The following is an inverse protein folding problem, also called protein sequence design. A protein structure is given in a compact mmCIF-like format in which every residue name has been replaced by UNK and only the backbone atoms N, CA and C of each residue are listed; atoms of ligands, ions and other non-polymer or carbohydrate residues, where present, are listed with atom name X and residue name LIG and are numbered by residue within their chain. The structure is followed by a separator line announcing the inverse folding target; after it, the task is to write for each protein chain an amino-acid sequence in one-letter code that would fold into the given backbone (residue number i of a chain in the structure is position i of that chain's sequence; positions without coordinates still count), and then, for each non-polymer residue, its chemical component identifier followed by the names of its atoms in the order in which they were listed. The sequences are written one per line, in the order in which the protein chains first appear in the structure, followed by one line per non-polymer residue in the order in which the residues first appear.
data_IF_820866982320
#
_entry.id   IF_820866982320
#
_cell.length_a   1.000
_cell.length_b   1.000
_cell.length_c   1.000
_cell.angle_alpha   90.00
_cell.angle_beta   90.00
_cell.angle_gamma   90.00
#
_symmetry.space_group_name_H-M   'P 1'
#
loop_
_entity.id
_entity.type
_entity.pdbx_description
1 polymer ?
#
# COMPACT_ATOMS: atom_id res chain seq x y z
N UNK A 1 3.90 -11.13 -18.35
CA UNK A 1 2.97 -9.86 -18.29
C UNK A 1 1.55 -9.79 -18.13
N UNK A 2 0.89 -11.05 -18.71
CA UNK A 2 -1.15 -11.10 -18.58
C UNK A 2 -0.68 -11.85 -16.78
N UNK A 3 -1.51 -10.91 -16.17
CA UNK A 3 -2.34 -11.40 -14.70
C UNK A 3 -1.16 -10.79 -13.47
N UNK A 4 -0.48 -9.81 -13.92
CA UNK A 4 0.04 -8.85 -12.59
C UNK A 4 -0.67 -7.11 -12.86
N UNK A 5 -0.65 -6.95 -11.65
CA UNK A 5 -1.47 -5.45 -11.13
C UNK A 5 -0.68 -4.53 -10.69
N UNK A 6 -0.39 -3.31 -11.28
CA UNK A 6 0.08 -2.43 -10.46
C UNK A 6 -0.71 -1.49 -9.62
N UNK A 7 -0.65 -1.47 -8.18
CA UNK A 7 -1.17 -0.74 -7.41
C UNK A 7 -0.35 0.20 -6.77
N UNK A 8 -1.47 1.66 -7.12
CA UNK A 8 -1.02 2.93 -6.32
C UNK A 8 -1.68 3.04 -5.06
N UNK A 9 -1.49 4.07 -4.07
CA UNK A 9 -2.01 4.26 -2.91
C UNK A 9 -3.48 4.30 -2.60
N UNK A 10 -4.10 5.01 -4.04
CA UNK A 10 -5.57 4.80 -3.66
C UNK A 10 -6.40 3.41 -3.97
N UNK A 11 -5.73 1.91 -4.71
CA UNK A 11 -6.08 1.25 -4.96
C UNK A 11 -6.33 0.03 -3.38
N UNK A 12 -4.80 0.64 -3.10
CA UNK A 12 -4.22 0.31 -1.50
C UNK A 12 -5.53 -0.09 -0.45
N UNK A 13 -5.62 0.86 -0.04
CA UNK A 13 -7.21 0.79 0.77
C UNK A 13 -8.31 0.28 1.22
N UNK A 14 -8.76 0.32 -0.34
CA UNK A 14 -9.99 -0.57 -0.37
C UNK A 14 -9.71 -1.95 -0.24
N UNK A 15 -8.50 -2.41 -0.80
CA UNK A 15 -7.30 -3.64 -0.99
C UNK A 15 -7.75 -4.32 0.57
N UNK A 16 -7.36 -3.42 1.49
CA UNK A 16 -6.98 -4.27 2.98
C UNK A 16 -8.67 -5.04 3.34
N UNK A 17 -9.90 -4.86 2.98
CA UNK A 17 -10.67 -5.40 3.31
C UNK A 17 -10.57 -6.84 2.62
N UNK A 18 -9.81 -7.15 1.51
CA UNK A 18 -10.06 -8.24 0.90
C UNK A 18 -8.19 -8.90 0.42
N UNK A 19 -7.96 -8.84 1.65
CA UNK A 19 -6.25 -9.25 1.85
C UNK A 19 -6.31 -10.45 1.80
N UNK A 20 -6.75 -11.51 2.37
CA UNK A 20 -7.08 -12.82 2.30
C UNK A 20 -7.63 -13.41 1.18
N UNK A 21 -8.26 -12.75 0.18
CA UNK A 21 -8.60 -13.16 -1.31
C UNK A 21 -7.67 -12.51 -2.15
N UNK A 22 -6.71 -11.62 -2.04
CA UNK A 22 -5.64 -10.80 -2.56
C UNK A 22 -4.50 -12.27 -2.97
N UNK A 23 -3.87 -12.45 -4.22
CA UNK A 23 -2.85 -13.02 -4.49
C UNK A 23 -1.69 -11.89 -4.62
N UNK A 24 -1.35 -11.93 -3.47
CA UNK A 24 -0.25 -10.50 -3.52
C UNK A 24 1.55 -10.11 -4.06
N UNK A 25 1.22 -11.69 -4.81
CA UNK A 25 2.49 -12.31 -5.26
C UNK A 25 2.44 -11.62 -6.57
N UNK A 26 1.33 -11.31 -7.11
CA UNK A 26 1.01 -11.17 -8.68
C UNK A 26 0.73 -9.26 -8.78
N UNK A 27 1.10 -8.49 -7.26
CA UNK A 27 0.94 -6.97 -7.24
C UNK A 27 2.77 -6.77 -7.12
N UNK A 28 2.32 -5.56 -7.81
CA UNK A 28 3.99 -4.38 -7.56
C UNK A 28 3.10 -3.39 -7.25
N UNK A 29 3.92 -3.08 -6.57
CA UNK A 29 4.14 -1.67 -5.54
C UNK A 29 5.04 -1.04 -6.13
N UNK A 30 5.35 0.79 -6.21
CA UNK A 30 5.82 1.64 -6.37
C UNK A 30 6.59 1.50 -4.59
N UNK A 31 8.12 2.29 -4.74
CA UNK A 31 8.58 2.95 -3.86
C UNK A 31 7.66 3.84 -3.01
N UNK A 32 7.55 4.32 -4.20
CA UNK A 32 6.74 6.19 -3.46
C UNK A 32 5.25 5.71 -3.41
N UNK A 33 4.61 4.54 -3.57
CA UNK A 33 3.22 4.35 -3.01
C UNK A 33 3.42 3.33 -1.38
N UNK A 34 4.77 3.47 -0.73
CA UNK A 34 4.81 3.09 0.47
C UNK A 34 4.88 4.55 1.26
N UNK A 35 5.21 5.48 0.66
CA UNK A 35 5.73 6.96 1.54
C UNK A 35 4.32 7.74 1.70
N UNK A 36 3.85 7.70 0.37
CA UNK A 36 1.76 8.27 0.05
C UNK A 36 1.18 7.60 1.30
N UNK A 37 1.30 6.21 1.37
CA UNK A 37 0.59 5.14 2.39
C UNK A 37 0.84 5.74 3.67
N UNK A 38 1.97 6.21 4.08
CA UNK A 38 2.33 6.64 5.84
C UNK A 38 1.78 8.13 5.74
N UNK A 39 1.94 8.79 4.68
CA UNK A 39 1.35 10.25 4.66
C UNK A 39 -0.12 10.05 4.74
N UNK A 40 -0.48 9.32 4.15
CA UNK A 40 -2.43 9.15 4.32
C UNK A 40 -2.27 8.75 5.86
N UNK A 41 -2.00 7.71 5.92
CA UNK A 41 -2.48 7.03 7.58
C UNK A 41 -2.29 8.59 8.64
N UNK A 42 -0.74 9.18 8.46
CA UNK A 42 -0.05 10.01 9.39
C UNK A 42 -1.68 10.94 9.25
N UNK A 43 -2.20 11.78 8.01
CA UNK A 43 -2.77 12.96 7.69
C UNK A 43 -4.30 12.60 8.65
N UNK A 44 -4.92 11.21 8.58
CA UNK A 44 -6.06 10.58 9.09
C UNK A 44 -6.04 10.88 10.46
N UNK A 45 -5.05 10.07 11.19
CA UNK A 45 -4.60 10.07 12.34
C UNK A 45 -4.33 11.19 12.67
N UNK A 46 -3.62 12.33 12.59
CA UNK A 46 -3.24 13.67 13.26
C UNK A 46 -4.08 14.36 12.95
N UNK A 47 -4.69 14.98 12.01
CA UNK A 47 -5.13 16.06 11.35
C UNK A 47 -6.34 15.98 11.84
N UNK A 48 -7.11 14.84 11.18
CA UNK A 48 -8.53 14.05 10.93
C UNK A 48 -8.70 13.51 12.08
N UNK A 49 -8.16 12.91 13.21
CA UNK A 49 -8.57 12.45 14.52
C UNK A 49 -9.75 10.93 13.79
N UNK A 50 -9.91 10.57 12.55
CA UNK A 50 -10.45 9.23 12.09
C UNK A 50 -9.87 7.93 12.16
N UNK A 51 -8.73 7.62 12.41
CA UNK A 51 -8.02 6.50 12.62
C UNK A 51 -7.85 6.38 14.34
N UNK A 52 -7.80 5.28 14.73
CA UNK A 52 -7.79 5.26 15.93
C UNK A 52 -6.91 4.62 16.48
N UNK A 53 -6.22 3.84 15.52
CA UNK A 53 -4.87 2.81 15.91
C UNK A 53 -4.26 2.94 14.49
N UNK A 54 -3.51 3.75 13.99
CA UNK A 54 -2.18 3.98 13.45
C UNK A 54 -1.33 3.07 12.83
N UNK A 55 -0.70 2.71 13.84
CA UNK A 55 0.57 1.62 14.06
C UNK A 55 -0.04 -0.07 13.79
N UNK A 56 -1.75 -0.24 13.93
CA UNK A 56 -1.84 -1.81 13.54
C UNK A 56 -2.37 -1.51 12.22
N UNK A 57 -2.98 -0.45 11.77
CA UNK A 57 -3.01 0.13 10.39
C UNK A 57 -1.35 0.26 9.24
N UNK A 58 -0.66 0.73 9.58
CA UNK A 58 0.55 0.47 9.03
C UNK A 58 1.10 -0.51 8.81
N UNK A 59 1.09 -1.56 10.23
CA UNK A 59 1.34 -3.29 9.72
C UNK A 59 0.41 -3.96 9.07
N UNK A 60 -0.05 -3.54 8.87
CA UNK A 60 -0.91 -4.28 7.59
C UNK A 60 -0.66 -3.81 6.08
N UNK A 61 -0.54 -2.27 6.10
CA UNK A 61 -0.16 -1.72 4.91
C UNK A 61 1.57 -2.62 4.14
N UNK A 62 2.26 -2.79 5.45
CA UNK A 62 3.94 -3.79 5.76
C UNK A 62 3.67 -4.49 5.26
N UNK A 63 2.86 -5.67 5.76
CA UNK A 63 2.18 -7.59 5.41
C UNK A 63 1.87 -6.90 3.71
N UNK A 64 1.11 -6.40 3.28
CA UNK A 64 1.05 -6.21 1.65
C UNK A 64 2.83 -5.90 1.21
N UNK A 65 3.33 -4.93 1.28
CA UNK A 65 4.29 -4.30 0.70
C UNK A 65 5.60 -5.46 0.92
N UNK A 66 5.82 -6.53 1.87
CA UNK A 66 6.27 -7.54 2.40
C UNK A 66 6.20 -8.70 0.78
N UNK A 67 5.06 -9.01 0.74
CA UNK A 67 4.63 -9.54 -0.47
C UNK A 67 4.17 -9.20 -1.29
N UNK A 68 4.42 -7.96 -1.39
CA UNK A 68 4.32 -7.36 -3.22
C UNK A 68 6.02 -7.38 -4.02
N UNK A 69 5.49 -7.56 -5.02
CA UNK A 69 7.06 -7.24 -5.88
C UNK A 69 7.17 -5.22 -6.05
N UNK A 70 8.20 -4.88 -5.03
CA UNK A 70 8.43 -3.65 -5.36
C UNK A 70 9.52 -3.16 -6.79
N UNK A 71 8.47 -2.46 -7.48
CA UNK A 71 9.65 -2.05 -8.55
C UNK A 71 9.97 -0.73 -8.30
N UNK A 72 11.02 -0.26 -8.69
CA UNK A 72 11.56 1.33 -8.50
C UNK A 72 11.27 2.09 -9.69
N UNK A 73 11.76 3.21 -9.22
CA UNK A 73 11.54 4.25 -10.45
C UNK A 73 12.17 4.05 -11.62
N UNK A 74 11.24 3.84 -12.76
CA UNK A 74 11.78 3.93 -13.87
C UNK A 74 13.00 4.96 -14.15
N UNK A 75 14.28 4.93 -14.45
CA UNK A 75 15.15 5.61 -14.78
C UNK A 75 14.40 6.75 -15.75
N UNK A 76 14.24 8.02 -15.69
CA UNK A 76 13.84 8.89 -16.35
C UNK A 76 15.54 9.57 -16.88
N UNK A 77 15.89 8.69 -17.77
CA UNK A 77 17.14 9.12 -18.46
C UNK A 77 16.89 10.78 -19.45
#
# INVERSE_FOLDING_TARGET
MKDRFLFDTSALYPVLNYIDEIDVSRVHILSLTFYEVGNVIWREFSVRKKIVDPISLAKLFQKIHEGAQSVGRPSIR
#
